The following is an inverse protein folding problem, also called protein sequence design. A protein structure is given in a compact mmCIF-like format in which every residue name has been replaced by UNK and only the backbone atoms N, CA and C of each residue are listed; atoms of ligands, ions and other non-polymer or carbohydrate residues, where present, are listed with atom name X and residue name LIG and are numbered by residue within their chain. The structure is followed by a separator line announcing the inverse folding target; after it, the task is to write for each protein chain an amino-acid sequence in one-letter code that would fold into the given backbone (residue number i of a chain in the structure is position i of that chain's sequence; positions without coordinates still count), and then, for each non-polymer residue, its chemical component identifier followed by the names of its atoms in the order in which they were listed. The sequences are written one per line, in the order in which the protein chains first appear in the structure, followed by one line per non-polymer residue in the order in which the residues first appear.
data_IF_060320013867
#
_entry.id   IF_060320013867
#
_cell.length_a   1.000
_cell.length_b   1.000
_cell.length_c   1.000
_cell.angle_alpha   90.00
_cell.angle_beta   90.00
_cell.angle_gamma   90.00
#
_symmetry.space_group_name_H-M   'P 1'
#
loop_
_entity.id
_entity.type
_entity.pdbx_description
1 polymer ?
#
# COMPACT_ATOMS: atom_id res chain seq x y z
N UNK A 1 27.14 -10.20 18.42
CA UNK A 1 25.81 -10.96 17.92
C UNK A 1 24.86 -9.89 17.42
N UNK A 2 24.99 -8.25 17.64
CA UNK A 2 24.13 -7.92 16.97
C UNK A 2 24.52 -7.96 15.37
N UNK A 3 25.69 -7.81 15.12
CA UNK A 3 26.48 -7.41 13.83
C UNK A 3 26.25 -8.87 12.77
N UNK A 4 26.31 -10.09 13.94
CA UNK A 4 26.38 -11.72 13.22
C UNK A 4 24.74 -11.38 12.60
N UNK A 5 23.85 -10.72 13.25
CA UNK A 5 22.21 -10.85 12.89
C UNK A 5 22.03 -9.72 12.09
N UNK A 6 22.79 -8.59 11.92
CA UNK A 6 22.20 -7.56 10.82
C UNK A 6 23.04 -8.34 9.26
N UNK A 7 24.27 -8.74 9.68
CA UNK A 7 24.62 -9.46 8.50
C UNK A 7 24.01 -10.59 8.01
N UNK A 8 23.55 -11.36 8.70
CA UNK A 8 22.61 -12.23 8.20
C UNK A 8 21.36 -11.57 7.74
N UNK A 9 20.65 -10.61 8.20
CA UNK A 9 19.54 -9.96 7.16
C UNK A 9 19.68 -9.25 6.40
N UNK A 10 20.95 -8.67 6.28
CA UNK A 10 21.69 -7.86 4.77
C UNK A 10 21.14 -9.12 3.72
N UNK A 11 22.12 -9.99 3.97
CA UNK A 11 22.49 -11.43 3.34
C UNK A 11 20.74 -11.73 2.43
N UNK A 12 19.93 -11.96 3.39
CA UNK A 12 18.52 -11.88 2.90
C UNK A 12 17.92 -11.42 1.96
N UNK A 13 18.23 -10.15 2.46
CA UNK A 13 17.42 -8.94 1.46
C UNK A 13 17.69 -9.20 -0.06
N UNK A 14 18.84 -9.68 0.15
CA UNK A 14 19.61 -9.62 -1.74
C UNK A 14 18.42 -10.61 -2.75
N UNK A 15 18.04 -11.98 -1.51
CA UNK A 15 16.38 -12.96 -2.07
C UNK A 15 15.43 -12.01 -2.40
N UNK A 16 14.61 -10.99 -2.01
CA UNK A 16 13.79 -10.74 -1.73
C UNK A 16 12.87 -10.17 -3.24
N UNK A 17 13.62 -10.12 -4.02
CA UNK A 17 13.40 -9.90 -5.37
C UNK A 17 12.70 -11.14 -6.20
N UNK A 18 13.49 -12.38 -6.81
CA UNK A 18 13.20 -13.28 -6.69
C UNK A 18 12.69 -14.27 -5.61
N UNK A 19 11.92 -13.88 -4.51
CA UNK A 19 11.56 -14.74 -3.44
C UNK A 19 10.20 -14.44 -3.82
N UNK A 20 10.01 -12.59 -4.10
CA UNK A 20 8.54 -12.24 -4.48
C UNK A 20 8.08 -12.97 -5.48
N UNK A 21 8.54 -13.26 -6.30
CA UNK A 21 7.95 -13.56 -7.76
C UNK A 21 7.61 -15.48 -7.49
N UNK A 22 8.60 -16.04 -6.38
CA UNK A 22 7.99 -17.19 -6.18
C UNK A 22 6.82 -17.12 -5.25
N UNK A 23 6.76 -16.48 -4.20
CA UNK A 23 5.22 -16.39 -3.34
C UNK A 23 4.10 -15.53 -4.26
N UNK A 24 4.47 -14.55 -5.48
CA UNK A 24 3.20 -14.66 -5.96
C UNK A 24 2.49 -15.82 -6.98
N UNK A 25 3.95 -16.27 -7.27
CA UNK A 25 3.78 -18.11 -8.18
C UNK A 25 3.14 -19.10 -7.52
N UNK A 26 3.27 -18.81 -5.97
CA UNK A 26 2.46 -19.72 -5.15
C UNK A 26 1.00 -19.64 -4.80
N UNK A 27 0.88 -18.35 -4.65
CA UNK A 27 -0.86 -17.84 -4.47
C UNK A 27 -1.35 -17.62 -5.58
N UNK A 28 -0.61 -17.71 -6.77
CA UNK A 28 -0.94 -18.12 -8.15
C UNK A 28 -1.95 -19.65 -8.29
N UNK A 29 -0.40 -20.75 -7.85
CA UNK A 29 -1.21 -21.69 -7.75
C UNK A 29 -2.79 -22.17 -7.16
N UNK A 30 -2.13 -21.37 -5.49
CA UNK A 30 -3.23 -22.20 -4.80
C UNK A 30 -5.01 -21.66 -4.98
N UNK A 31 -4.44 -20.18 -6.07
CA UNK A 31 -5.73 -19.80 -6.60
C UNK A 31 -6.58 -20.55 -7.85
N UNK A 32 -5.32 -20.58 -8.53
CA UNK A 32 -5.83 -21.56 -9.87
C UNK A 32 -6.67 -23.22 -9.29
N UNK A 33 -5.77 -23.77 -8.18
CA UNK A 33 -6.46 -24.70 -7.81
C UNK A 33 -7.44 -24.99 -6.86
N UNK A 34 -7.91 -23.22 -6.12
CA UNK A 34 -9.50 -23.17 -5.41
C UNK A 34 -9.90 -23.24 -6.78
N UNK A 35 -10.19 -22.24 -7.81
CA UNK A 35 -11.31 -22.08 -9.32
C UNK A 35 -11.30 -23.55 -9.72
N UNK A 36 -10.44 -24.35 -10.24
CA UNK A 36 -10.28 -25.88 -10.36
C UNK A 36 -11.68 -26.65 -9.49
N UNK A 37 -11.70 -26.62 -8.40
CA UNK A 37 -12.40 -27.09 -7.61
C UNK A 37 -11.63 -28.18 -6.65
N UNK A 38 -10.21 -27.98 -6.64
CA UNK A 38 -9.30 -28.76 -6.31
C UNK A 38 -8.85 -28.45 -4.77
N UNK A 39 -10.06 -28.27 -3.89
CA UNK A 39 -9.87 -27.88 -2.38
C UNK A 39 -8.51 -28.08 -1.48
N UNK A 40 -8.55 -29.44 -1.55
CA UNK A 40 -7.28 -29.98 -0.65
C UNK A 40 -6.03 -29.54 -1.13
N UNK A 41 -5.82 -29.89 -2.64
CA UNK A 41 -4.41 -29.32 -3.09
C UNK A 41 -3.90 -28.02 -2.85
N UNK A 42 -4.93 -26.96 -3.40
CA UNK A 42 -5.24 -25.67 -2.85
C UNK A 42 -4.78 -25.22 -1.32
N UNK A 43 -5.67 -25.77 -0.55
CA UNK A 43 -5.04 -25.73 0.85
C UNK A 43 -3.84 -25.86 1.32
N UNK A 44 -3.24 -26.75 0.63
CA UNK A 44 -1.80 -27.51 0.54
C UNK A 44 -1.07 -26.20 0.65
N UNK A 45 -1.01 -25.68 -0.92
CA UNK A 45 -0.70 -24.77 -1.98
C UNK A 45 -0.68 -23.20 -1.30
N UNK A 46 -1.50 -23.17 -0.41
CA UNK A 46 -2.04 -21.69 0.33
C UNK A 46 -1.05 -21.44 1.43
N UNK A 47 -1.11 -23.30 1.99
CA UNK A 47 -0.28 -22.76 3.23
C UNK A 47 0.96 -23.01 3.14
N UNK A 48 1.61 -23.18 1.52
CA UNK A 48 3.05 -22.86 1.21
C UNK A 48 3.12 -21.44 1.03
N UNK A 49 2.14 -21.13 0.73
CA UNK A 49 2.47 -19.81 -0.46
C UNK A 49 2.51 -18.81 1.16
N UNK A 50 1.60 -18.48 2.16
CA UNK A 50 1.77 -18.25 3.32
C UNK A 50 3.23 -18.75 4.31
N UNK A 51 3.41 -19.83 4.34
CA UNK A 51 5.00 -20.14 4.61
C UNK A 51 6.22 -19.07 4.38
N UNK A 52 6.13 -19.28 2.65
CA UNK A 52 7.15 -18.41 1.68
C UNK A 52 6.91 -17.22 1.93
N UNK A 53 5.49 -16.46 1.93
CA UNK A 53 5.43 -14.75 2.02
C UNK A 53 6.29 -14.66 3.72
N UNK A 54 5.36 -15.31 4.76
CA UNK A 54 6.59 -15.09 6.12
C UNK A 54 7.98 -14.87 5.72
N UNK A 55 8.73 -16.25 5.49
CA UNK A 55 10.05 -15.75 4.55
C UNK A 55 10.49 -14.54 4.07
N UNK A 56 9.45 -14.14 3.04
CA UNK A 56 9.22 -12.77 1.90
C UNK A 56 9.58 -11.58 3.12
N UNK A 57 8.52 -11.45 3.90
CA UNK A 57 8.72 -10.68 4.84
C UNK A 57 9.92 -10.36 6.40
N UNK A 58 10.46 -11.37 6.60
CA UNK A 58 11.49 -11.83 7.15
C UNK A 58 12.72 -11.03 6.49
N UNK A 59 13.00 -11.34 5.08
CA UNK A 59 13.96 -11.10 4.35
C UNK A 59 13.89 -9.42 4.39
N UNK A 60 12.79 -8.75 3.92
CA UNK A 60 12.85 -7.59 4.70
C UNK A 60 12.67 -6.36 5.24
N UNK A 61 12.92 -7.41 6.79
CA UNK A 61 12.96 -6.51 8.18
C UNK A 61 14.33 -5.76 8.07
N UNK A 62 15.71 -6.03 7.32
CA UNK A 62 17.09 -4.99 7.44
C UNK A 62 16.71 -4.06 6.46
N UNK A 63 15.98 -4.32 4.99
CA UNK A 63 15.87 -3.03 4.09
C UNK A 63 15.01 -2.42 5.33
N UNK A 64 13.63 -2.27 5.82
CA UNK A 64 13.02 -1.42 6.03
C UNK A 64 13.19 -0.86 7.46
N UNK A 65 13.95 -1.45 8.93
CA UNK A 65 14.39 -1.01 9.90
C UNK A 65 15.37 -0.43 9.65
N UNK A 66 16.60 -0.68 8.62
CA UNK A 66 17.86 -0.34 8.49
C UNK A 66 17.92 0.50 7.70
N UNK A 67 17.77 0.22 6.41
CA UNK A 67 18.28 1.23 5.13
C UNK A 67 17.19 2.49 5.21
N UNK A 68 15.99 1.97 4.74
CA UNK A 68 14.65 2.77 5.26
C UNK A 68 14.45 3.94 6.60
N UNK A 69 15.20 3.04 7.38
CA UNK A 69 14.68 3.90 8.84
C UNK A 69 13.39 4.16 9.19
N UNK A 70 12.61 2.98 8.51
CA UNK A 70 10.93 3.54 9.08
C UNK A 70 10.09 2.39 10.21
N UNK A 71 10.34 2.94 11.14
CA UNK A 71 9.98 2.30 12.29
C UNK A 71 8.36 2.01 11.94
N UNK A 72 7.77 2.22 11.31
CA UNK A 72 6.51 1.66 11.30
C UNK A 72 6.46 0.24 10.06
N UNK A 73 7.38 0.64 9.04
CA UNK A 73 7.24 -0.68 8.23
C UNK A 73 8.69 -1.16 9.09
N UNK A 74 9.50 -1.26 9.60
CA UNK A 74 10.22 -2.25 10.18
C UNK A 74 9.43 -2.82 11.15
N UNK A 75 8.41 -2.29 12.16
CA UNK A 75 7.17 -2.54 13.35
C UNK A 75 6.58 -3.93 12.00
N UNK A 76 5.75 -3.71 10.71
CA UNK A 76 4.83 -3.91 9.96
C UNK A 76 5.63 -5.31 9.43
N UNK A 77 6.91 -5.62 9.24
CA UNK A 77 7.93 -6.29 8.88
C UNK A 77 7.59 -7.79 9.83
N UNK A 78 7.43 -7.43 10.99
CA UNK A 78 8.29 -8.09 11.96
C UNK A 78 6.74 -8.82 12.38
N UNK A 79 6.11 -8.27 12.58
CA UNK A 79 4.34 -8.61 12.59
C UNK A 79 4.05 -9.24 11.61
N UNK A 80 4.04 -9.43 9.93
CA UNK A 80 4.10 -9.85 9.38
C UNK A 80 4.30 -11.47 9.02
N UNK A 81 5.86 -11.46 9.48
CA UNK A 81 5.99 -12.66 9.79
C UNK A 81 5.20 -13.88 10.19
N UNK A 82 4.76 -13.72 12.07
CA UNK A 82 4.18 -14.57 12.32
C UNK A 82 2.51 -14.60 11.97
N UNK A 83 2.02 -13.24 11.31
CA UNK A 83 0.68 -13.32 11.20
C UNK A 83 0.87 -13.83 10.14
N UNK A 84 2.08 -14.14 9.21
CA UNK A 84 1.84 -15.21 7.51
C UNK A 84 1.65 -16.83 8.20
N UNK A 85 2.71 -17.03 8.85
CA UNK A 85 2.70 -18.38 9.46
C UNK A 85 1.23 -18.56 9.60
N UNK A 86 0.47 -18.01 10.57
CA UNK A 86 -0.65 -18.01 11.61
C UNK A 86 -1.66 -18.06 10.67
N UNK A 87 -1.77 -17.22 9.45
CA UNK A 87 -2.99 -17.20 8.24
C UNK A 87 -2.62 -19.13 7.38
N UNK A 88 -1.69 -19.28 7.63
CA UNK A 88 -1.40 -20.66 6.58
C UNK A 88 -1.93 -21.57 7.56
N UNK A 89 -1.27 -21.65 9.45
CA UNK A 89 -2.09 -22.37 10.25
C UNK A 89 -3.29 -22.68 10.04
N UNK A 90 -4.30 -21.09 10.12
CA UNK A 90 -5.32 -21.40 10.53
C UNK A 90 -6.44 -22.12 8.56
N UNK A 91 -5.51 -22.05 7.58
CA UNK A 91 -5.96 -21.94 6.13
C UNK A 91 -5.92 -23.98 6.46
N UNK A 92 -5.07 -24.01 7.14
CA UNK A 92 -4.04 -25.29 7.37
C UNK A 92 -5.58 -26.08 7.87
N UNK A 93 -6.16 -25.29 9.16
CA UNK A 93 -7.32 -25.88 10.30
C UNK A 93 -8.14 -25.49 9.65
N UNK A 94 -8.52 -25.14 8.18
CA UNK A 94 -9.77 -25.36 7.69
C UNK A 94 -10.66 -23.65 7.61
N UNK A 95 -9.82 -22.84 7.96
CA UNK A 95 -10.76 -21.79 7.30
C UNK A 95 -10.31 -21.42 6.15
N UNK A 96 -11.31 -21.65 5.41
CA UNK A 96 -11.24 -21.04 3.96
C UNK A 96 -11.98 -20.11 3.38
N UNK A 97 -12.08 -19.39 4.43
CA UNK A 97 -12.30 -17.61 3.86
C UNK A 97 -11.46 -17.22 3.32
N UNK A 98 -10.04 -17.28 4.09
CA UNK A 98 -8.55 -17.64 3.93
C UNK A 98 -8.12 -17.54 2.49
N UNK A 99 -8.88 -18.15 1.56
CA UNK A 99 -8.81 -18.04 0.40
C UNK A 99 -9.09 -17.01 -0.67
N UNK A 100 -9.70 -15.67 0.06
CA UNK A 100 -10.12 -14.98 -0.22
C UNK A 100 -9.26 -13.80 -0.04
N UNK A 101 -8.31 -13.81 0.87
CA UNK A 101 -7.18 -13.04 1.34
C UNK A 101 -6.12 -13.66 0.46
N UNK A 102 -5.72 -14.43 0.25
CA UNK A 102 -5.10 -15.16 -0.83
C UNK A 102 -4.72 -15.07 -2.30
N UNK A 103 -5.78 -14.91 -2.25
CA UNK A 103 -6.35 -14.35 -3.86
C UNK A 103 -6.06 -12.17 -3.66
N UNK A 104 -6.67 -11.85 -2.79
CA UNK A 104 -5.69 -10.45 -2.72
C UNK A 104 -5.24 -10.28 -2.69
N UNK A 105 -3.60 -10.77 -1.63
CA UNK A 105 -2.69 -10.72 -1.67
C UNK A 105 -2.02 -11.02 -3.38
N UNK A 106 -2.34 -12.13 -4.19
CA UNK A 106 -1.88 -12.44 -5.56
C UNK A 106 -2.10 -11.67 -6.44
N UNK A 107 -3.44 -10.64 -6.36
CA UNK A 107 -3.76 -9.49 -6.89
C UNK A 107 -2.95 -7.94 -6.64
N UNK A 108 -3.33 -8.21 -5.41
CA UNK A 108 -2.46 -6.61 -4.77
C UNK A 108 -1.06 -6.78 -5.65
N UNK A 109 0.05 -8.03 -5.35
CA UNK A 109 0.92 -7.86 -6.21
C UNK A 109 1.55 -8.04 -7.32
N UNK A 110 0.14 -8.28 -8.10
CA UNK A 110 0.03 -8.49 -9.62
C UNK A 110 0.21 -7.15 -10.14
N UNK A 111 -0.76 -6.22 -9.15
CA UNK A 111 -0.76 -4.50 -9.31
C UNK A 111 0.87 -3.89 -8.82
N UNK A 112 1.42 -4.03 -8.17
CA UNK A 112 2.88 -3.66 -7.28
C UNK A 112 3.79 -3.97 -7.88
N UNK A 113 3.90 -5.26 -8.52
CA UNK A 113 5.19 -5.76 -8.80
C UNK A 113 5.76 -5.29 -10.06
N UNK A 114 4.96 -5.50 -10.93
CA UNK A 114 5.26 -4.85 -12.85
C UNK A 114 6.50 -3.28 -12.29
N UNK A 115 5.38 -2.29 -11.22
CA UNK A 115 6.15 -1.05 -11.53
C UNK A 115 7.40 -0.85 -10.34
N UNK A 116 7.73 -2.08 -9.54
CA UNK A 116 8.50 -2.12 -8.66
C UNK A 116 10.13 -3.18 -9.41
N UNK A 117 9.38 -4.06 -10.44
CA UNK A 117 10.69 -4.53 -10.72
C UNK A 117 10.96 -4.14 -12.35
N UNK A 118 10.27 -3.71 -13.15
CA UNK A 118 10.73 -3.40 -14.76
C UNK A 118 10.23 -1.91 -14.76
N UNK A 119 11.61 -1.32 -14.96
CA UNK A 119 12.40 -0.33 -14.79
C UNK A 119 11.52 0.86 -15.57
N UNK A 120 11.24 0.36 -16.85
CA UNK A 120 10.47 1.35 -17.65
C UNK A 120 9.12 1.97 -17.22
N UNK A 121 8.19 0.61 -16.55
CA UNK A 121 6.94 1.02 -15.92
C UNK A 121 7.12 2.19 -14.78
N UNK A 122 8.45 1.72 -13.84
CA UNK A 122 8.62 2.26 -12.51
C UNK A 122 9.14 3.92 -13.11
N UNK A 123 9.78 4.11 -13.69
CA UNK A 123 10.54 5.08 -14.82
C UNK A 123 9.19 5.71 -15.18
N UNK A 124 8.14 5.73 -15.82
CA UNK A 124 6.76 6.03 -16.37
C UNK A 124 6.24 6.71 -15.22
N UNK A 125 5.83 5.84 -14.19
CA UNK A 125 5.03 6.32 -12.69
C UNK A 125 5.46 7.30 -12.49
N UNK A 126 6.67 6.78 -11.68
CA UNK A 126 7.48 8.20 -10.95
C UNK A 126 7.49 9.06 -12.11
N UNK A 127 8.31 9.38 -13.11
CA UNK A 127 7.84 11.27 -14.02
C UNK A 127 6.81 11.40 -14.17
N UNK A 128 5.26 10.56 -14.31
CA UNK A 128 4.30 11.04 -14.21
C UNK A 128 3.97 11.46 -13.04
N UNK A 129 4.34 10.98 -11.98
CA UNK A 129 3.67 11.54 -10.42
C UNK A 129 4.45 12.56 -10.21
N UNK A 130 5.62 12.91 -10.34
CA UNK A 130 6.69 13.38 -10.65
C UNK A 130 5.91 15.44 -11.42
N UNK A 131 5.82 14.87 -12.61
CA UNK A 131 5.46 16.31 -13.87
C UNK A 131 4.23 16.44 -13.16
N UNK A 132 3.12 15.75 -12.66
CA UNK A 132 1.93 16.16 -12.16
C UNK A 132 1.54 17.09 -10.76
N UNK A 133 2.54 16.57 -9.89
CA UNK A 133 3.15 17.05 -8.70
C UNK A 133 3.48 18.48 -8.70
N UNK A 134 4.48 18.69 -9.71
CA UNK A 134 5.27 19.84 -10.22
C UNK A 134 4.54 20.85 -10.92
N UNK A 135 3.68 20.26 -11.36
CA UNK A 135 1.83 21.22 -12.12
C UNK A 135 1.27 21.56 -10.80
N UNK A 136 0.81 21.04 -9.86
CA UNK A 136 0.09 21.08 -8.85
C UNK A 136 0.92 22.33 -7.56
N UNK A 137 2.22 21.93 -7.45
CA UNK A 137 3.00 23.10 -6.92
C UNK A 137 3.55 24.46 -7.39
N UNK A 138 3.34 24.78 -8.74
CA UNK A 138 3.24 25.57 -9.78
C UNK A 138 1.91 26.28 -9.41
N UNK A 139 0.59 25.88 -9.42
CA UNK A 139 -0.79 26.37 -9.52
C UNK A 139 -0.53 26.86 -7.76
N UNK A 140 0.18 26.65 -6.93
CA UNK A 140 0.42 27.31 -5.62
C UNK A 140 1.16 28.65 -5.41
N UNK A 141 1.51 28.82 -6.29
CA UNK A 141 3.00 29.39 -6.37
C UNK A 141 4.09 29.18 -5.86
N UNK A 142 4.35 28.22 -6.06
CA UNK A 142 5.88 27.70 -5.70
C UNK A 142 6.23 27.39 -7.55
N UNK A 143 8.09 27.61 -7.15
CA UNK A 143 8.63 26.90 -8.18
C UNK A 143 9.82 26.50 -8.31
N UNK A 144 9.92 25.39 -7.33
CA UNK A 144 11.23 24.51 -7.50
C UNK A 144 11.62 24.46 -8.79
N UNK A 145 13.07 24.51 -9.10
CA UNK A 145 13.83 23.82 -10.14
C UNK A 145 13.38 22.45 -10.38
N UNK A 146 13.08 21.37 -11.38
CA UNK A 146 12.73 19.95 -11.41
C UNK A 146 13.76 19.63 -12.09
N UNK A 147 14.96 18.72 -11.72
CA UNK A 147 16.72 18.52 -12.43
C UNK A 147 15.69 16.84 -12.64
N UNK A 148 16.56 17.02 -13.85
CA UNK A 148 16.15 15.14 -14.80
C UNK A 148 17.96 15.34 -14.10
N UNK A 149 18.17 13.64 -14.00
CA UNK A 149 19.21 13.10 -13.46
C UNK A 149 20.22 12.96 -14.62
N UNK A 150 21.02 14.10 -14.64
CA UNK A 150 22.29 14.09 -15.58
C UNK A 150 23.38 13.54 -14.68
N UNK A 151 24.25 12.35 -15.37
CA UNK A 151 25.28 11.75 -15.00
C UNK A 151 26.52 13.09 -14.68
N UNK A 152 26.89 13.40 -13.67
CA UNK A 152 28.78 13.75 -13.11
C UNK A 152 29.13 12.70 -12.56
N UNK A 153 30.29 12.63 -13.46
CA UNK A 153 31.35 11.47 -11.94
C UNK A 153 31.78 12.65 -11.45
N UNK A 154 31.94 12.38 -10.23
CA UNK A 154 32.14 12.73 -8.96
C UNK A 154 33.18 11.39 -8.47
N UNK A 155 35.11 10.99 -8.27
CA UNK A 155 35.08 10.03 -8.09
C UNK A 155 35.38 8.96 -8.31
N UNK A 156 35.04 9.25 -9.73
CA UNK A 156 34.79 7.81 -10.48
C UNK A 156 33.42 7.12 -10.32
N UNK A 157 32.56 8.05 -9.65
CA UNK A 157 31.22 7.44 -9.32
C UNK A 157 29.93 8.41 -10.71
N UNK A 158 29.37 7.74 -10.62
CA UNK A 158 28.28 8.36 -11.75
C UNK A 158 26.96 8.97 -9.95
N UNK A 159 26.86 10.71 -10.26
CA UNK A 159 26.39 11.44 -9.02
C UNK A 159 25.37 12.11 -10.56
N UNK A 160 24.19 12.50 -9.75
CA UNK A 160 23.36 13.79 -10.28
C UNK A 160 24.00 15.10 -9.53
N UNK A 161 24.58 15.93 -10.35
CA UNK A 161 24.89 17.54 -9.53
C UNK A 161 23.75 18.49 -9.46
N UNK A 162 23.79 19.36 -8.81
CA UNK A 162 22.93 20.63 -9.62
C UNK A 162 23.79 21.68 -8.53
N UNK A 163 24.09 22.60 -9.13
CA UNK A 163 25.20 24.17 -9.00
C UNK A 163 25.92 23.62 -8.18
N UNK A 164 26.76 22.43 -8.35
CA UNK A 164 28.46 22.18 -7.69
C UNK A 164 27.83 21.47 -6.05
N UNK A 165 26.02 21.43 -6.29
CA UNK A 165 25.61 19.78 -5.22
C UNK A 165 25.39 18.61 -5.41
N UNK A 166 25.80 17.25 -4.70
CA UNK A 166 25.44 16.35 -5.46
C UNK A 166 23.63 16.04 -5.00
N UNK A 167 22.88 15.75 -6.21
CA UNK A 167 21.96 15.72 -5.76
C UNK A 167 21.32 14.20 -4.68
N UNK A 168 21.98 13.87 -4.07
CA UNK A 168 22.22 12.84 -2.42
C UNK A 168 22.36 11.59 -3.41
N UNK A 169 22.26 10.29 -2.84
CA UNK A 169 22.45 9.34 -3.35
C UNK A 169 20.92 8.73 -4.32
N UNK A 170 20.63 9.07 -5.42
CA UNK A 170 19.71 8.57 -6.50
C UNK A 170 19.97 6.97 -6.48
N UNK A 171 18.70 5.97 -6.37
CA UNK A 171 18.76 5.08 -6.85
C UNK A 171 18.64 4.52 -8.30
N UNK A 172 17.73 5.57 -8.76
CA UNK A 172 17.68 5.90 -9.94
C UNK A 172 17.76 7.27 -10.97
N UNK A 173 18.24 7.17 -11.99
CA UNK A 173 18.27 9.14 -12.41
C UNK A 173 17.08 9.14 -13.61
N UNK A 174 15.95 9.15 -13.02
CA UNK A 174 14.58 9.87 -13.55
C UNK A 174 14.68 11.33 -13.16
N UNK A 175 13.88 11.61 -14.05
CA UNK A 175 13.57 13.10 -13.86
C UNK A 175 11.99 13.03 -12.67
N UNK A 176 12.67 13.27 -11.26
CA UNK A 176 11.77 13.01 -10.39
C UNK A 176 12.59 13.60 -9.09
N UNK A 177 13.22 14.69 -9.29
CA UNK A 177 13.92 15.88 -7.99
C UNK A 177 13.46 17.24 -8.17
N UNK A 178 12.97 18.30 -7.45
CA UNK A 178 12.57 18.81 -6.88
C UNK A 178 13.98 19.64 -6.16
N UNK A 179 13.78 20.96 -6.77
CA UNK A 179 15.28 21.76 -5.87
C UNK A 179 14.81 22.98 -5.24
N UNK A 180 15.03 23.31 -3.88
CA UNK A 180 14.59 24.24 -3.90
C UNK A 180 15.97 25.33 -3.05
N UNK A 181 15.98 26.39 -3.63
CA UNK A 181 17.58 26.55 -3.25
C UNK A 181 17.36 28.26 -2.76
N UNK A 182 16.66 29.07 -2.04
CA UNK A 182 16.22 29.93 -1.14
C UNK A 182 17.38 29.91 -0.42
N UNK A 183 18.62 28.95 0.10
CA UNK A 183 18.94 28.94 1.44
C UNK A 183 20.49 29.31 0.98
N UNK A 184 20.97 29.07 1.82
CA UNK A 184 23.00 28.23 1.85
C UNK A 184 23.09 27.73 1.23
N UNK A 185 22.13 26.62 1.34
CA UNK A 185 22.66 25.08 0.36
C UNK A 185 21.03 24.61 -0.10
N UNK A 186 20.72 24.18 -1.20
CA UNK A 186 19.70 23.68 -2.21
C UNK A 186 18.90 22.20 -1.04
N UNK A 187 17.68 22.69 -0.93
CA UNK A 187 17.28 21.53 -0.75
C UNK A 187 16.79 20.31 -1.81
N UNK A 188 16.98 19.31 -1.38
CA UNK A 188 16.38 18.15 -2.44
C UNK A 188 15.48 17.80 -2.70
N UNK A 189 14.25 16.86 -2.70
CA UNK A 189 13.02 16.41 -2.76
C UNK A 189 13.03 15.68 -3.89
N UNK A 190 12.78 14.28 -3.63
CA UNK A 190 12.85 13.24 -4.48
C UNK A 190 11.88 12.19 -4.94
N UNK A 191 11.42 12.00 -5.81
CA UNK A 191 9.65 10.96 -5.94
C UNK A 191 10.41 9.90 -6.28
N UNK A 192 10.42 8.94 -5.14
CA UNK A 192 10.81 7.75 -5.99
C UNK A 192 8.67 6.91 -5.78
N UNK A 193 9.17 5.71 -5.50
CA UNK A 193 8.18 4.48 -6.50
C UNK A 193 7.09 4.19 -4.83
N UNK A 194 7.36 4.56 -3.89
CA UNK A 194 6.53 4.48 -2.87
C UNK A 194 5.63 5.94 -2.53
N UNK A 195 6.11 6.97 -3.38
CA UNK A 195 5.37 8.32 -3.26
C UNK A 195 4.49 8.34 -4.84
N UNK A 196 4.34 7.68 -5.54
CA UNK A 196 3.33 7.08 -6.30
C UNK A 196 1.94 7.18 -6.19
N UNK A 197 1.38 6.66 -4.43
CA UNK A 197 0.45 6.12 -4.39
C UNK A 197 -0.01 4.17 -5.01
N UNK A 198 0.81 3.86 -5.58
CA UNK A 198 0.32 2.75 -6.27
C UNK A 198 0.36 1.53 -5.07
N UNK A 199 1.05 1.85 -3.97
CA UNK A 199 0.63 0.39 -2.98
C UNK A 199 -0.71 0.44 -2.22
N UNK A 200 -0.99 1.93 -1.59
CA UNK A 200 -2.26 1.48 -1.43
C UNK A 200 -3.71 1.73 -2.47
N UNK A 201 -3.18 1.97 -3.63
CA UNK A 201 -3.77 1.35 -5.13
C UNK A 201 -4.19 0.08 -5.03
N UNK A 202 -3.16 -0.57 -5.17
CA UNK A 202 -2.42 -2.08 -5.32
C UNK A 202 -3.52 -2.79 -3.80
N UNK A 203 -3.55 -2.39 -2.64
CA UNK A 203 -4.05 -3.30 -1.53
C UNK A 203 -5.24 -3.07 -1.92
N UNK A 204 -6.38 -1.78 -2.32
CA UNK A 204 -7.88 -1.68 -2.93
C UNK A 204 -8.16 -1.96 -4.14
N UNK A 205 -7.08 -2.43 -4.97
CA UNK A 205 -7.18 -3.22 -6.02
C UNK A 205 -7.45 -4.95 -6.01
N UNK A 206 -6.27 -4.82 -5.33
CA UNK A 206 -6.69 -7.00 -4.73
C UNK A 206 -7.63 -7.16 -3.90
N UNK A 207 -8.00 -6.18 -2.94
CA UNK A 207 -9.34 -6.29 -1.99
C UNK A 207 -10.52 -6.61 -2.56
N UNK A 208 -10.57 -5.15 -3.91
CA UNK A 208 -12.14 -5.17 -4.54
C UNK A 208 -12.23 -6.52 -5.37
N UNK A 209 -11.27 -6.79 -6.01
CA UNK A 209 -11.23 -8.09 -7.44
C UNK A 209 -10.78 -9.46 -6.77
N UNK A 210 -10.66 -9.96 -5.44
CA UNK A 210 -10.42 -11.05 -5.50
C UNK A 210 -12.07 -11.51 -4.24
N UNK A 211 -12.37 -10.61 -3.93
CA UNK A 211 -13.89 -10.67 -3.42
C UNK A 211 -15.25 -11.27 -4.74
N UNK A 212 -16.00 -12.17 -4.34
CA UNK A 212 -16.71 -12.78 -5.28
C UNK A 212 -18.28 -11.79 -5.33
N UNK A 213 -18.12 -11.04 -6.36
CA UNK A 213 -19.50 -10.10 -6.25
C UNK A 213 -19.77 -9.36 -8.16
N UNK A 214 -21.03 -9.13 -8.38
CA UNK A 214 -21.26 -8.55 -9.26
C UNK A 214 -20.13 -7.74 -10.19
N UNK A 215 -19.84 -7.60 -11.29
CA UNK A 215 -19.05 -6.66 -12.18
C UNK A 215 -19.31 -5.19 -11.20
N UNK A 216 -20.05 -4.75 -11.75
CA UNK A 216 -20.92 -3.36 -11.20
C UNK A 216 -20.74 -2.49 -9.92
N UNK A 217 -20.94 -3.59 -9.21
CA UNK A 217 -20.30 -3.34 -7.78
C UNK A 217 -19.01 -3.25 -7.49
N UNK A 218 -17.99 -4.21 -8.24
CA UNK A 218 -16.43 -3.66 -8.43
C UNK A 218 -15.95 -2.49 -8.90
N UNK A 219 -17.01 -2.35 -10.04
CA UNK A 219 -16.51 -0.76 -10.92
C UNK A 219 -16.87 0.55 -9.75
N UNK A 220 -17.73 0.03 -9.17
CA UNK A 220 -18.15 1.04 -8.38
C UNK A 220 -17.34 1.61 -7.22
N UNK A 221 -16.89 0.53 -6.59
CA UNK A 221 -15.86 0.87 -5.74
C UNK A 221 -14.43 0.91 -6.21
N UNK A 222 -13.92 0.49 -7.26
CA UNK A 222 -12.99 0.95 -7.68
C UNK A 222 -13.03 2.42 -8.05
N UNK A 223 -14.43 2.83 -8.68
CA UNK A 223 -14.59 4.32 -9.16
C UNK A 223 -14.10 5.46 -7.58
N UNK A 224 -15.12 4.96 -6.45
CA UNK A 224 -15.39 5.51 -5.36
C UNK A 224 -13.37 5.78 -4.72
N UNK A 225 -12.29 4.58 -4.66
CA UNK A 225 -11.26 4.75 -4.35
C UNK A 225 -10.22 4.89 -5.12
N UNK A 226 -9.80 3.90 -6.14
CA UNK A 226 -8.10 4.47 -6.92
C UNK A 226 -8.51 6.16 -7.34
N UNK A 227 -9.49 6.75 -7.83
CA UNK A 227 -9.17 8.29 -8.27
C UNK A 227 -8.72 8.97 -7.00
N UNK A 228 -9.32 8.50 -5.66
CA UNK A 228 -9.46 9.19 -4.61
C UNK A 228 -8.21 8.86 -4.11
N UNK A 229 -7.73 7.66 -3.84
CA UNK A 229 -6.59 7.55 -3.23
C UNK A 229 -5.57 8.31 -4.25
N UNK A 230 -5.35 8.07 -5.60
CA UNK A 230 -4.38 8.96 -6.49
C UNK A 230 -4.34 10.36 -6.06
N UNK A 231 -5.26 11.36 -5.80
CA UNK A 231 -5.81 12.60 -5.27
C UNK A 231 -5.20 13.11 -4.26
N UNK A 232 -5.43 12.13 -3.33
CA UNK A 232 -4.65 12.66 -1.97
C UNK A 232 -3.26 12.64 -2.07
N UNK A 233 -2.64 11.35 -2.72
CA UNK A 233 -1.56 11.13 -3.25
C UNK A 233 -0.73 11.87 -3.69
N UNK A 234 -1.44 12.52 -4.58
CA UNK A 234 -0.54 14.04 -5.31
C UNK A 234 -0.34 15.10 -4.37
N UNK A 235 -1.89 15.44 -3.59
CA UNK A 235 -1.78 16.05 -2.54
C UNK A 235 -0.79 15.89 -1.31
N UNK A 236 -0.77 14.95 -1.08
CA UNK A 236 0.49 13.99 -0.06
C UNK A 236 2.05 14.97 -0.53
N UNK A 237 1.99 14.49 -1.79
CA UNK A 237 3.59 14.73 -2.78
C UNK A 237 3.94 16.48 -2.66
N UNK A 238 2.35 17.15 -2.56
CA UNK A 238 2.78 18.68 -2.84
C UNK A 238 3.39 19.36 -1.64
N UNK A 239 2.09 18.83 -0.51
CA UNK A 239 2.76 19.30 0.88
C UNK A 239 3.86 18.53 1.10
N UNK A 240 4.33 17.61 1.01
CA UNK A 240 5.68 17.82 1.81
C UNK A 240 6.62 18.17 0.49
N UNK A 241 6.95 18.19 -0.67
CA UNK A 241 7.74 19.11 -1.64
C UNK A 241 7.77 20.55 -1.19
N UNK A 242 6.89 21.13 -0.93
CA UNK A 242 6.83 22.54 -0.15
C UNK A 242 7.36 22.72 1.18
N UNK A 243 6.51 22.31 2.00
CA UNK A 243 6.59 21.89 2.88
C UNK A 243 8.09 21.79 3.84
N UNK A 244 8.87 20.74 3.07
CA UNK A 244 10.20 20.63 3.11
C UNK A 244 11.01 21.54 2.77
N UNK A 245 10.68 21.99 1.20
CA UNK A 245 11.48 22.36 0.48
C UNK A 245 11.56 24.06 1.03
N UNK A 246 10.21 24.54 1.36
CA UNK A 246 10.49 25.77 1.74
C UNK A 246 10.69 25.69 3.31
N UNK A 247 11.01 24.86 4.26
CA UNK A 247 11.16 24.91 5.47
C UNK A 247 10.24 25.57 6.03
N UNK A 248 8.48 25.20 5.78
CA UNK A 248 7.43 25.71 6.47
C UNK A 248 7.22 25.13 7.71
N UNK A 249 7.55 23.88 8.08
CA UNK A 249 7.39 23.50 9.38
C UNK A 249 8.17 23.00 10.43
N UNK A 250 9.11 23.95 11.20
CA UNK A 250 9.75 23.89 12.03
C UNK A 250 9.21 23.66 13.76
N UNK A 251 8.34 22.45 13.47
CA UNK A 251 8.29 22.95 15.15
C UNK A 251 9.12 21.78 16.12
N UNK A 252 9.19 22.43 17.26
CA UNK A 252 9.67 21.65 18.16
C UNK A 252 11.00 21.34 17.54
N UNK A 253 11.79 21.66 17.17
CA UNK A 253 13.23 21.63 16.04
C UNK A 253 14.51 20.81 17.08
N UNK A 254 14.03 21.00 18.55
CA UNK A 254 15.46 20.08 19.78
C UNK A 254 14.67 19.27 20.24
N UNK A 255 13.45 18.72 20.15
CA UNK A 255 12.75 17.89 21.19
C UNK A 255 12.83 16.90 19.29
N UNK A 256 12.38 16.96 18.20
CA UNK A 256 12.19 16.55 17.19
C UNK A 256 13.63 15.67 16.70
N UNK A 257 14.56 16.43 16.67
CA UNK A 257 16.31 16.41 16.08
C UNK A 257 16.46 15.26 17.35
N UNK A 258 16.03 15.49 18.86
CA UNK A 258 16.37 14.45 19.96
C UNK A 258 15.59 12.90 20.05
N UNK A 259 14.39 12.88 19.36
CA UNK A 259 13.55 12.04 19.05
C UNK A 259 14.05 11.13 18.19
N UNK A 260 13.98 11.67 16.91
CA UNK A 260 14.37 11.45 15.41
C UNK A 260 15.63 10.96 15.04
N UNK A 261 17.33 11.43 15.94
CA UNK A 261 18.70 11.33 16.04
C UNK A 261 18.94 11.95 14.71
N UNK A 262 17.92 13.20 14.46
CA UNK A 262 18.98 14.13 13.11
C UNK A 262 19.77 15.06 13.61
N UNK A 263 21.15 15.01 12.30
CA UNK A 263 21.85 16.26 12.51
C UNK A 263 22.13 17.03 11.92
N UNK A 264 20.77 17.05 10.87
CA UNK A 264 20.57 18.91 9.88
C UNK A 264 18.98 19.07 10.40
N UNK A 265 19.27 20.32 11.46
CA UNK A 265 18.03 21.18 11.41
C UNK A 265 17.54 21.20 10.42
N UNK A 266 17.28 21.28 9.40
CA UNK A 266 16.60 21.19 7.91
C UNK A 266 15.74 19.71 7.97
N UNK A 267 15.93 18.77 8.32
CA UNK A 267 14.95 17.61 8.49
C UNK A 267 14.16 17.45 9.07
N UNK A 268 13.94 18.55 9.80
CA UNK A 268 12.57 18.68 11.02
C UNK A 268 11.75 18.72 10.18
N UNK A 269 11.62 19.67 9.31
CA UNK A 269 10.42 20.10 8.37
C UNK A 269 10.02 18.92 7.32
N UNK A 270 10.80 18.22 7.12
CA UNK A 270 10.07 16.40 6.69
C UNK A 270 9.99 16.12 7.19
N UNK A 271 10.22 15.75 8.92
CA UNK A 271 9.95 14.94 9.57
C UNK A 271 8.69 14.93 9.83
N UNK A 272 7.88 16.11 10.56
CA UNK A 272 7.05 17.01 10.79
C UNK A 272 6.01 17.08 9.29
N UNK A 273 6.24 17.47 8.31
CA UNK A 273 5.04 17.04 7.45
C UNK A 273 4.70 15.30 6.78
N UNK A 274 6.23 14.76 6.83
CA UNK A 274 5.70 13.71 6.24
C UNK A 274 5.87 12.55 7.37
N UNK A 275 6.44 12.40 7.98
CA UNK A 275 5.78 10.97 8.72
C UNK A 275 4.97 11.49 10.31
N UNK A 276 4.74 12.78 10.38
CA UNK A 276 3.59 13.18 11.92
C UNK A 276 2.32 13.40 10.72
N UNK A 277 2.37 13.91 10.07
CA UNK A 277 1.50 14.76 9.17
C UNK A 277 0.60 13.99 8.19
N UNK A 278 1.36 13.63 7.23
CA UNK A 278 0.97 13.14 6.21
C UNK A 278 0.65 11.48 6.51
N UNK A 279 1.78 11.25 7.13
CA UNK A 279 1.25 9.11 7.58
C UNK A 279 0.27 9.60 8.71
N UNK A 280 0.01 10.23 9.22
CA UNK A 280 -1.23 10.61 10.18
C UNK A 280 -2.72 10.78 8.85
N UNK A 281 -2.20 11.61 8.59
CA UNK A 281 -3.89 11.86 7.51
C UNK A 281 -3.87 10.47 6.60
N UNK A 282 -3.64 10.09 5.70
CA UNK A 282 -3.12 8.28 5.82
C UNK A 282 -3.91 7.51 5.98
N UNK A 283 -3.80 7.46 7.24
CA UNK A 283 -4.51 6.27 7.79
C UNK A 283 -5.94 6.81 7.88
N UNK A 284 -6.21 7.96 8.35
CA UNK A 284 -7.47 8.60 8.30
C UNK A 284 -7.91 8.70 7.30
N UNK A 285 -7.69 8.97 5.81
CA UNK A 285 -7.92 8.63 4.15
C UNK A 285 -8.39 7.30 4.32
N UNK A 286 -7.43 6.12 5.03
CA UNK A 286 -7.88 4.71 4.15
C UNK A 286 -8.92 4.36 5.32
N UNK A 287 -8.87 4.52 6.39
CA UNK A 287 -10.01 4.44 7.08
C UNK A 287 -11.38 4.99 6.01
N UNK A 288 -11.75 6.18 5.79
CA UNK A 288 -12.48 6.76 4.89
C UNK A 288 -12.64 6.17 3.58
N UNK A 289 -11.55 5.86 3.03
CA UNK A 289 -12.03 4.55 1.66
C UNK A 289 -12.18 3.93 1.96
N UNK A 290 -11.82 3.00 2.82
CA UNK A 290 -12.61 1.54 3.06
C UNK A 290 -14.14 1.47 3.22
N UNK A 291 -14.21 2.55 4.27
CA UNK A 291 -15.65 2.76 4.48
C UNK A 291 -16.52 2.94 3.50
N UNK A 292 -16.22 3.82 2.60
CA UNK A 292 -16.99 4.18 0.97
C UNK A 292 -16.67 2.80 0.55
N UNK A 293 -15.99 1.75 0.37
CA UNK A 293 -15.51 0.58 -0.36
C UNK A 293 -16.48 -0.60 0.36
N UNK A 294 -17.09 -0.48 1.38
CA UNK A 294 -17.50 -1.20 2.08
C UNK A 294 -18.87 -1.25 1.72
N UNK A 295 -19.45 0.14 1.51
CA UNK A 295 -20.69 0.78 1.13
C UNK A 295 -21.15 0.02 0.27
N UNK A 296 -20.07 0.12 -1.20
CA UNK A 296 -20.29 -0.46 -2.47
C UNK A 296 -20.17 -1.59 -2.57
N UNK A 297 -19.58 -2.24 -1.80
CA UNK A 297 -19.29 -3.75 -1.94
C UNK A 297 -18.96 -4.39 -0.47
N UNK A 298 -19.85 -4.69 -0.12
CA UNK A 298 -19.63 -5.12 1.46
C UNK A 298 -19.30 -7.19 1.21
N UNK A 299 -19.24 -7.28 0.61
CA UNK A 299 -18.29 -8.62 0.75
C UNK A 299 -16.85 -8.60 0.84
N UNK A 300 -16.09 -7.21 0.98
CA UNK A 300 -15.12 -6.76 1.39
C UNK A 300 -14.71 -6.97 2.72
N UNK A 301 -15.82 -6.97 3.72
CA UNK A 301 -16.22 -7.50 4.84
C UNK A 301 -15.27 -8.97 5.25
N UNK A 302 -15.50 -9.63 4.64
CA UNK A 302 -15.29 -10.89 5.23
C UNK A 302 -14.30 -11.02 5.25
N UNK A 303 -12.81 -10.02 4.34
CA UNK A 303 -11.46 -9.97 4.71
C UNK A 303 -11.18 -9.60 5.94
N UNK A 304 -11.78 -8.60 5.68
CA UNK A 304 -11.66 -7.51 7.27
C UNK A 304 -11.86 -8.42 8.29
N UNK A 305 -12.81 -8.69 8.20
CA UNK A 305 -13.50 -9.90 9.63
C UNK A 305 -11.99 -11.40 9.54
N UNK A 306 -11.80 -11.52 8.42
CA UNK A 306 -10.68 -12.70 8.64
C UNK A 306 -9.57 -12.29 9.20
N UNK A 307 -8.93 -10.66 9.02
CA UNK A 307 -7.85 -10.04 9.55
C UNK A 307 -8.27 -9.38 10.96
N UNK A 308 -8.88 -9.23 11.35
CA UNK A 308 -9.51 -9.03 12.76
C UNK A 308 -9.17 -10.64 13.88
N UNK A 309 -9.91 -11.93 13.15
CA UNK A 309 -10.09 -12.99 13.32
C UNK A 309 -8.55 -13.06 13.84
N UNK A 310 -7.21 -13.01 12.58
CA UNK A 310 -5.67 -13.16 12.88
C UNK A 310 -5.42 -12.10 14.03
N UNK A 311 -5.80 -11.21 13.99
CA UNK A 311 -5.11 -10.43 15.23
C UNK A 311 -5.95 -10.55 16.53
N UNK A 312 -6.51 -10.88 16.65
CA UNK A 312 -7.31 -10.91 18.08
C UNK A 312 -8.24 -12.28 18.61
N UNK A 313 -8.31 -13.17 17.88
CA UNK A 313 -8.68 -15.15 17.50
C UNK A 313 -10.13 -14.89 17.93
N UNK A 314 -11.05 -13.91 17.69
CA UNK A 314 -11.92 -13.53 18.00
C UNK A 314 -13.08 -13.45 16.50
N UNK A 315 -14.77 -13.70 16.47
CA UNK A 315 -15.11 -13.83 15.49
C UNK A 315 -16.15 -12.24 15.45
N UNK A 316 -15.72 -11.86 14.18
CA UNK A 316 -16.67 -10.68 14.02
C UNK A 316 -18.06 -10.55 13.03
N UNK A 317 -18.79 -9.70 13.35
CA UNK A 317 -20.02 -9.80 12.18
C UNK A 317 -20.24 -8.20 11.85
N UNK A 318 -18.68 -7.77 11.18
CA UNK A 318 -18.85 -6.16 10.76
C UNK A 318 -20.28 -5.76 10.03
N UNK A 319 -20.86 -6.86 9.48
CA UNK A 319 -22.32 -6.17 8.44
C UNK A 319 -23.18 -5.73 9.45
N UNK A 320 -23.55 -6.37 10.77
CA UNK A 320 -24.40 -6.52 11.64
C UNK A 320 -24.07 -4.89 12.29
N UNK A 321 -22.65 -4.89 12.47
CA UNK A 321 -22.44 -3.85 13.18
C UNK A 321 -22.14 -2.25 12.63
N UNK A 322 -22.21 -2.58 11.59
CA UNK A 322 -22.23 -1.31 10.35
C UNK A 322 -23.06 -0.56 9.84
N UNK A 323 -24.51 -1.73 10.01
CA UNK A 323 -25.56 -1.48 9.49
C UNK A 323 -25.90 -0.90 8.08
N UNK A 324 -24.60 -2.12 7.10
CA UNK A 324 -24.86 -2.34 5.85
C UNK A 324 -25.94 -3.04 5.13
N UNK A 325 -27.24 -1.64 4.14
CA UNK A 325 -27.67 -2.70 3.80
C UNK A 325 -27.25 -3.94 3.30
N UNK A 326 -28.54 -4.86 3.30
CA UNK A 326 -28.29 -6.49 2.70
C UNK A 326 -28.71 -6.04 1.15
N UNK A 327 -27.41 -6.76 -0.01
CA UNK A 327 -27.38 -6.35 -0.79
C UNK A 327 -28.73 -7.03 -1.67
N UNK A 328 -30.11 -6.46 -2.50
CA UNK A 328 -30.85 -6.70 -3.10
C UNK A 328 -30.58 -7.64 -3.84
N UNK A 329 -31.39 -8.46 -3.78
CA UNK A 329 -31.25 -9.87 -4.69
C UNK A 329 -31.72 -9.45 -6.09
N UNK A 330 -31.19 -9.24 -6.76
CA UNK A 330 -31.40 -8.72 -8.40
C UNK A 330 -31.80 -10.21 -8.65
N UNK A 331 -33.15 -10.02 -8.64
CA UNK A 331 -33.47 -11.65 -9.42
C UNK A 331 -34.87 -12.22 -9.28
N UNK A 332 -35.97 -11.82 -8.75
CA UNK A 332 -37.09 -12.17 -8.28
C UNK A 332 -38.27 -11.71 -9.14
N UNK A 333 -39.11 -12.24 -9.23
CA UNK A 333 -40.22 -11.89 -10.33
C UNK A 333 -41.06 -11.62 -9.13
N UNK A 334 -42.15 -10.68 -9.02
CA UNK A 334 -43.31 -10.91 -7.82
C UNK A 334 -43.92 -11.95 -8.56
N UNK A 335 -44.53 -13.04 -7.89
CA UNK A 335 -45.43 -13.80 -8.09
C UNK A 335 -46.43 -13.80 -7.27
N UNK A 336 -47.37 -13.37 -7.26
CA UNK A 336 -48.78 -13.68 -6.09
C UNK A 336 -49.57 -12.70 -5.67
N UNK A 337 -50.18 -11.92 -6.35
CA UNK A 337 -51.37 -11.49 -5.43
C UNK A 337 -52.47 -12.17 -5.72
N UNK A 338 -52.66 -13.03 -4.91
CA UNK A 338 -54.14 -13.53 -4.41
C UNK A 338 -54.21 -12.80 -3.70
N UNK A 339 -55.63 -11.81 -4.14
CA UNK A 339 -56.30 -11.43 -3.01
C UNK A 339 -57.80 -12.32 -3.02
N UNK A 340 -58.26 -12.83 -1.59
CA UNK A 340 -58.78 -13.59 -0.84
C UNK A 340 -59.73 -12.77 -0.84
N UNK A 341 -61.25 -12.63 -1.52
CA UNK A 341 -62.61 -12.14 -1.67
C UNK A 341 -63.05 -13.10 -0.39
N UNK A 342 -63.49 -13.06 0.61
CA UNK A 342 -64.62 -13.87 1.51
C UNK A 342 -65.80 -12.82 1.09
N UNK A 343 -66.88 -13.87 1.00
CA UNK A 343 -68.11 -13.31 0.76
C UNK A 343 -68.94 -14.56 1.75
N UNK A 344 -69.75 -14.37 2.93
CA UNK A 344 -70.23 -15.05 3.97
C UNK A 344 -71.54 -14.08 3.87
N UNK A 345 -73.15 -15.07 3.28
CA UNK A 345 -73.84 -15.13 3.98
C UNK A 345 -75.14 -15.59 3.20
N UNK A 346 -75.76 -16.37 3.92
CA UNK A 346 -76.72 -17.22 4.03
C UNK A 346 -78.26 -15.96 3.26
N UNK A 347 -79.10 -16.25 2.03
CA UNK A 347 -80.74 -16.83 2.53
C UNK A 347 -80.83 -16.62 0.63
#
# INVERSE_FOLDING_TARGET
MLDVVLSGLDWATRFSDPLAWLVLGAFLATTVLELTERRERARQAGVAAWGLFGVFWFSLIYHFAVVQRSVIEGVGTLVAVPASFYVGYLLWSGRDSLFVLSRAILLMGAVFFPFESIPVLRQFLVETVTDQTALLISLIGSSPDLVTGYEAVVDGQSVVAYDGYIVGEKEHLYHNTFVFADGESPIFYTIVIACTGIGSMAIFVGLIAAVQAPLRRKLRAFAVSIPIIYALNLGRNVMIAVGFGEQRFQLFPDLIMSVFGLTDPRQVSYIVVDRIVAQSLSVVALVGITYLVVRELPEVLTVVEDLLFVLTGSEYDLRAALDVPAAAVEGEPEAGAETGASSRSDD
#
